data_IF_456294332511
#
_entry.id   IF_456294332511
#
_cell.length_a   1.000
_cell.length_b   1.000
_cell.length_c   1.000
_cell.angle_alpha   90.00
_cell.angle_beta   90.00
_cell.angle_gamma   90.00
#
_symmetry.space_group_name_H-M   'P 1'
#
loop_
_entity.id
_entity.type
_entity.pdbx_description
1 polymer ?
#
# COMPACT_ATOMS: atom_id res chain seq x y z
N UNK A 1 -30.01 39.17 34.40
CA UNK A 1 -31.44 37.75 34.53
C UNK A 1 -32.03 37.77 32.81
N UNK A 2 -32.18 36.55 31.96
CA UNK A 2 -32.26 36.75 30.19
C UNK A 2 -33.67 37.09 30.44
N UNK A 3 -34.09 37.87 29.65
CA UNK A 3 -35.25 38.54 29.75
C UNK A 3 -36.24 37.72 28.99
N UNK A 4 -35.97 36.79 28.37
CA UNK A 4 -36.82 35.63 27.25
C UNK A 4 -35.94 34.17 27.39
N UNK A 5 -36.01 33.02 28.05
CA UNK A 5 -35.89 31.80 27.63
C UNK A 5 -34.47 31.17 28.07
N UNK A 6 -34.44 29.76 28.23
CA UNK A 6 -33.55 29.06 28.72
C UNK A 6 -32.63 28.58 27.17
N UNK A 7 -31.42 28.63 26.83
CA UNK A 7 -31.25 27.53 25.76
C UNK A 7 -30.92 26.39 26.44
N UNK A 8 -30.95 25.20 25.47
CA UNK A 8 -30.47 23.56 25.77
C UNK A 8 -28.89 23.70 25.72
N UNK A 9 -28.28 22.97 26.29
CA UNK A 9 -26.79 22.38 25.68
C UNK A 9 -26.93 22.27 24.40
N UNK A 10 -25.70 22.18 23.45
CA UNK A 10 -25.34 21.39 22.53
C UNK A 10 -25.07 19.86 22.88
N UNK A 11 -25.75 18.91 21.57
CA UNK A 11 -25.01 17.12 22.13
C UNK A 11 -25.18 16.92 20.71
N UNK A 12 -24.11 16.67 20.20
CA UNK A 12 -23.83 15.99 18.61
C UNK A 12 -24.63 15.04 18.82
N UNK A 13 -25.29 14.05 19.30
CA UNK A 13 -25.94 13.11 18.93
C UNK A 13 -27.68 13.43 18.63
N UNK A 14 -27.85 14.63 19.40
CA UNK A 14 -29.80 14.71 19.09
C UNK A 14 -29.46 15.92 18.19
N UNK A 15 -28.44 17.14 17.95
CA UNK A 15 -28.96 18.17 17.01
C UNK A 15 -27.94 18.70 16.19
N UNK A 16 -27.39 19.05 14.86
CA UNK A 16 -26.76 19.45 14.29
C UNK A 16 -25.72 20.78 14.41
N UNK A 17 -25.10 21.01 14.01
CA UNK A 17 -24.33 21.88 14.83
C UNK A 17 -24.90 23.64 14.24
N UNK A 18 -25.24 23.52 12.60
CA UNK A 18 -25.58 24.52 12.07
C UNK A 18 -27.35 24.67 12.88
N UNK A 19 -27.65 23.91 12.93
CA UNK A 19 -29.34 23.64 13.84
C UNK A 19 -29.48 24.29 15.13
N UNK A 20 -28.36 24.32 16.09
CA UNK A 20 -27.58 25.06 17.46
C UNK A 20 -27.35 26.35 17.41
N UNK A 21 -26.46 26.75 16.59
CA UNK A 21 -25.87 28.03 16.20
C UNK A 21 -27.35 28.70 15.73
N UNK A 22 -27.98 28.22 15.06
CA UNK A 22 -29.33 29.48 14.87
C UNK A 22 -30.08 29.67 15.62
N UNK A 23 -30.08 28.50 16.58
CA UNK A 23 -31.51 28.59 17.99
C UNK A 23 -30.63 29.75 18.83
N UNK A 24 -29.28 29.13 18.88
CA UNK A 24 -28.54 30.35 19.85
C UNK A 24 -28.21 31.86 19.40
N UNK A 25 -28.31 32.33 17.33
CA UNK A 25 -29.02 33.08 17.40
C UNK A 25 -29.63 33.89 17.34
N UNK A 26 -30.94 33.52 17.67
CA UNK A 26 -32.11 33.80 17.64
C UNK A 26 -32.38 34.06 19.15
N UNK A 27 -31.70 33.78 20.10
CA UNK A 27 -31.78 33.75 21.33
C UNK A 27 -31.19 35.01 21.85
N UNK A 28 -29.73 35.34 21.20
CA UNK A 28 -29.16 36.48 21.18
C UNK A 28 -30.09 37.91 20.45
N UNK A 29 -30.54 37.88 19.42
CA UNK A 29 -31.64 38.51 19.11
C UNK A 29 -32.96 38.92 20.37
N UNK A 30 -33.68 37.83 20.93
CA UNK A 30 -34.64 37.80 21.26
C UNK A 30 -34.43 38.78 22.65
N UNK A 31 -32.83 38.70 23.13
CA UNK A 31 -32.43 39.46 24.23
C UNK A 31 -31.48 40.54 23.65
N UNK A 32 -31.78 41.02 23.10
CA UNK A 32 -30.98 42.46 22.41
C UNK A 32 -29.71 42.44 22.95
N UNK A 33 -28.75 40.99 22.78
CA UNK A 33 -27.47 41.22 22.88
C UNK A 33 -26.18 41.37 22.15
N UNK A 34 -26.28 43.19 21.63
CA UNK A 34 -25.54 43.47 20.86
C UNK A 34 -23.92 43.38 21.20
N UNK A 35 -23.89 42.97 22.34
CA UNK A 35 -22.13 43.15 22.72
C UNK A 35 -21.64 42.03 22.83
N UNK A 36 -20.84 41.73 21.57
CA UNK A 36 -19.49 40.88 21.38
C UNK A 36 -19.39 39.74 22.80
N UNK A 37 -18.63 40.52 23.92
CA UNK A 37 -18.51 39.97 24.81
C UNK A 37 -19.31 39.73 25.80
N UNK A 38 -20.71 40.08 25.81
CA UNK A 38 -21.46 39.28 26.84
C UNK A 38 -22.26 38.39 25.72
N UNK A 39 -22.03 38.18 24.33
CA UNK A 39 -22.92 37.32 23.71
C UNK A 39 -21.60 36.02 23.90
N UNK A 40 -20.20 35.84 24.23
CA UNK A 40 -19.64 35.21 24.57
C UNK A 40 -19.66 34.77 25.87
N UNK A 41 -19.79 35.96 26.91
CA UNK A 41 -20.18 35.06 28.06
C UNK A 41 -21.03 34.16 28.07
N UNK A 42 -22.38 34.07 27.90
CA UNK A 42 -23.38 33.60 27.38
C UNK A 42 -23.30 32.04 26.67
N UNK A 43 -22.62 32.40 25.56
CA UNK A 43 -22.36 30.89 24.99
C UNK A 43 -21.71 30.09 25.88
N UNK A 44 -20.62 30.49 26.08
CA UNK A 44 -19.70 29.51 27.23
C UNK A 44 -20.02 29.37 28.55
N UNK A 45 -21.27 30.04 28.93
CA UNK A 45 -22.32 29.29 29.90
C UNK A 45 -23.31 28.36 29.37
N UNK A 46 -23.73 28.50 28.31
CA UNK A 46 -24.72 27.34 28.05
C UNK A 46 -24.61 26.00 27.14
N UNK A 47 -22.89 26.15 26.11
CA UNK A 47 -22.62 25.31 25.26
C UNK A 47 -22.64 23.84 25.89
N UNK A 48 -22.21 23.74 27.77
CA UNK A 48 -22.83 22.46 27.98
C UNK A 48 -20.81 22.08 28.33
N UNK A 49 -20.70 21.57 29.41
CA UNK A 49 -19.34 21.00 29.71
C UNK A 49 -18.55 19.96 28.33
N UNK A 50 -19.09 19.23 27.74
CA UNK A 50 -18.19 18.86 26.68
C UNK A 50 -17.74 19.63 25.68
N UNK A 51 -19.31 20.26 25.28
CA UNK A 51 -18.49 21.67 24.62
C UNK A 51 -17.82 22.60 24.69
N UNK A 52 -17.59 22.95 25.97
CA UNK A 52 -16.66 23.86 26.42
C UNK A 52 -15.33 22.99 26.65
N UNK A 53 -15.15 21.86 27.33
CA UNK A 53 -13.82 21.31 26.70
C UNK A 53 -13.25 21.15 25.24
N UNK A 54 -14.14 21.00 24.51
CA UNK A 54 -13.52 20.92 23.40
C UNK A 54 -13.15 22.29 22.73
N UNK A 55 -13.50 23.25 22.96
CA UNK A 55 -13.53 24.42 22.77
C UNK A 55 -12.29 24.88 23.56
N UNK A 56 -11.84 24.99 24.51
CA UNK A 56 -10.99 24.77 25.49
C UNK A 56 -9.49 24.44 25.20
N UNK A 57 -9.53 23.21 23.72
CA UNK A 57 -8.77 22.14 23.59
C UNK A 57 -8.33 22.55 21.89
N UNK A 58 -9.29 23.51 21.60
CA UNK A 58 -8.96 23.79 20.12
C UNK A 58 -8.40 25.10 19.83
N UNK A 59 -8.64 25.81 21.72
CA UNK A 59 -8.22 27.30 21.41
C UNK A 59 -6.85 27.37 22.02
N UNK A 60 -6.33 26.52 22.18
CA UNK A 60 -4.81 26.54 22.82
C UNK A 60 -3.95 27.29 22.15
N UNK A 61 -2.82 28.30 22.91
CA UNK A 61 -2.72 28.46 24.09
C UNK A 61 -3.76 29.47 24.96
N UNK A 62 -4.64 30.30 24.03
CA UNK A 62 -5.71 31.17 24.39
C UNK A 62 -6.40 30.69 25.74
N UNK A 63 -7.13 31.69 26.20
CA UNK A 63 -8.18 31.04 26.93
C UNK A 63 -9.22 31.62 26.32
N UNK A 64 -10.18 30.58 26.49
CA UNK A 64 -12.04 30.91 25.78
C UNK A 64 -12.29 32.02 25.99
N UNK A 65 -12.03 32.86 27.11
CA UNK A 65 -12.45 34.18 27.61
C UNK A 65 -11.73 35.21 27.30
N UNK A 66 -10.71 35.19 26.31
CA UNK A 66 -9.94 36.33 25.76
C UNK A 66 -10.11 36.22 24.45
N UNK A 67 -10.74 35.27 23.62
CA UNK A 67 -10.76 35.04 22.38
C UNK A 67 -12.19 35.90 21.50
N UNK A 68 -12.29 36.28 20.47
CA UNK A 68 -13.75 36.66 20.31
C UNK A 68 -14.59 35.61 19.94
N UNK A 69 -15.87 36.05 19.66
CA UNK A 69 -16.99 34.70 19.98
C UNK A 69 -16.57 34.26 18.27
N UNK A 70 -16.68 35.16 17.20
CA UNK A 70 -16.72 34.95 15.61
C UNK A 70 -15.53 33.62 15.66
N UNK A 71 -14.00 33.86 16.30
CA UNK A 71 -13.41 33.28 16.15
C UNK A 71 -13.53 31.50 16.84
N UNK A 72 -14.29 31.74 17.94
CA UNK A 72 -14.91 30.52 18.52
C UNK A 72 -15.87 29.96 17.26
N UNK A 73 -17.13 30.14 16.99
CA UNK A 73 -17.25 29.96 16.21
C UNK A 73 -16.77 29.21 15.10
N UNK A 74 -15.91 29.65 14.27
CA UNK A 74 -15.05 29.60 13.53
C UNK A 74 -14.74 28.38 13.20
N UNK A 75 -14.06 27.98 14.61
CA UNK A 75 -13.07 27.01 15.02
C UNK A 75 -14.07 25.56 14.95
N UNK A 76 -15.06 25.93 15.96
CA UNK A 76 -15.94 24.93 16.04
C UNK A 76 -16.71 24.55 14.72
N UNK A 77 -17.05 25.26 13.59
CA UNK A 77 -17.53 24.86 12.58
C UNK A 77 -16.86 23.89 12.08
N UNK A 78 -15.20 24.54 11.58
CA UNK A 78 -14.12 23.21 11.02
C UNK A 78 -14.77 22.26 11.63
N UNK A 79 -14.65 21.96 13.24
CA UNK A 79 -14.80 20.91 14.03
C UNK A 79 -15.73 19.92 13.77
N UNK A 80 -17.02 20.36 13.66
CA UNK A 80 -18.20 19.64 13.41
C UNK A 80 -18.56 19.49 12.10
N UNK A 81 -18.23 20.22 10.86
CA UNK A 81 -18.49 20.40 9.99
C UNK A 81 -16.84 20.30 8.79
N UNK A 82 -16.14 19.26 8.92
CA UNK A 82 -14.77 19.72 8.28
C UNK A 82 -15.28 19.14 6.93
N UNK A 83 -14.86 20.34 6.00
CA UNK A 83 -14.57 20.46 4.94
C UNK A 83 -14.69 19.04 4.02
N UNK A 84 -15.03 18.43 3.17
CA UNK A 84 -14.92 17.09 2.97
C UNK A 84 -14.22 17.15 1.60
N UNK A 85 -13.19 16.85 1.61
CA UNK A 85 -12.00 16.42 0.56
C UNK A 85 -12.99 15.76 -0.43
N UNK A 86 -12.54 16.50 -2.05
CA UNK A 86 -13.25 16.28 -3.15
C UNK A 86 -12.59 14.20 -3.43
N UNK A 87 -11.66 14.34 -2.81
CA UNK A 87 -10.93 12.74 -3.14
C UNK A 87 -11.13 11.94 -2.05
N UNK A 88 -11.52 12.12 -0.68
CA UNK A 88 -12.07 11.49 -0.16
C UNK A 88 -14.21 11.00 -0.45
N UNK A 89 -14.30 11.90 -0.62
CA UNK A 89 -16.31 12.25 -1.74
C UNK A 89 -15.90 11.44 -2.73
N UNK A 90 -14.98 11.34 -3.86
CA UNK A 90 -14.82 10.25 -5.19
C UNK A 90 -14.75 9.31 -4.92
N UNK A 91 -13.79 9.17 -3.38
CA UNK A 91 -13.55 7.55 -2.94
C UNK A 91 -14.46 6.97 -2.44
N UNK A 92 -15.75 7.39 -1.46
CA UNK A 92 -16.84 7.40 -0.91
C UNK A 92 -17.88 7.03 -1.96
N UNK A 93 -18.21 7.70 -2.95
CA UNK A 93 -19.03 7.68 -4.28
C UNK A 93 -18.56 6.48 -4.68
N UNK A 94 -17.63 6.18 -5.21
CA UNK A 94 -16.33 5.42 -5.51
C UNK A 94 -16.71 3.88 -5.54
N UNK A 95 -16.79 3.85 -3.72
CA UNK A 95 -17.06 2.53 -3.13
C UNK A 95 -18.23 2.14 -2.83
N UNK A 96 -19.00 3.07 -2.86
CA UNK A 96 -20.76 2.84 -2.40
C UNK A 96 -21.07 1.56 -3.50
N UNK A 97 -21.32 0.77 -2.68
CA UNK A 97 -21.97 -0.56 -3.16
C UNK A 97 -23.48 -0.55 -2.87
N UNK A 98 -24.23 -1.24 -3.35
CA UNK A 98 -25.65 -1.53 -3.44
C UNK A 98 -25.60 -2.58 -2.25
N UNK A 99 -26.18 -2.76 -1.15
CA UNK A 99 -26.24 -3.83 0.30
C UNK A 99 -27.76 -4.62 -0.68
N UNK A 100 -27.68 -6.19 -0.35
CA UNK A 100 -28.75 -6.93 -0.78
C UNK A 100 -30.11 -6.44 -0.05
N UNK A 101 -30.06 -5.39 1.18
CA UNK A 101 -31.27 -5.10 2.05
C UNK A 101 -31.53 -3.59 1.32
N UNK A 102 -30.76 -3.31 1.07
CA UNK A 102 -30.62 -1.99 0.84
C UNK A 102 -32.11 -1.33 -0.28
N UNK A 103 -33.46 -0.89 -0.31
CA UNK A 103 -33.81 -0.56 -1.26
C UNK A 103 -33.75 0.44 -2.11
N UNK A 104 -34.39 0.81 -3.41
CA UNK A 104 -33.97 1.65 -4.35
C UNK A 104 -34.00 3.00 -3.90
N UNK A 105 -34.99 3.49 -2.84
CA UNK A 105 -34.93 5.19 -2.42
C UNK A 105 -33.92 5.33 -1.60
N UNK A 106 -33.11 4.59 -0.79
CA UNK A 106 -31.83 4.43 -0.09
C UNK A 106 -30.39 4.83 -0.93
N UNK A 107 -30.97 3.90 -2.15
CA UNK A 107 -29.58 3.55 -3.30
C UNK A 107 -30.28 3.72 -4.82
N UNK A 108 -30.36 5.23 -5.08
CA UNK A 108 -30.84 5.15 -6.66
C UNK A 108 -29.29 5.03 -7.69
N UNK A 109 -29.44 3.73 -8.45
CA UNK A 109 -28.95 3.17 -9.49
C UNK A 109 -28.78 4.17 -10.72
N UNK A 110 -27.46 5.00 -11.09
CA UNK A 110 -27.81 6.19 -11.79
C UNK A 110 -26.56 5.82 -13.12
N UNK A 111 -26.94 6.68 -13.72
CA UNK A 111 -25.90 6.69 -14.77
C UNK A 111 -24.56 6.98 -14.85
N UNK A 112 -23.88 7.46 -13.72
CA UNK A 112 -22.90 8.02 -13.54
C UNK A 112 -22.30 6.79 -12.60
N UNK A 113 -23.09 5.54 -12.17
CA UNK A 113 -22.41 4.48 -11.73
C UNK A 113 -22.35 3.47 -12.55
N UNK A 114 -22.37 3.64 -13.44
CA UNK A 114 -21.57 2.72 -14.97
C UNK A 114 -20.39 3.79 -15.48
N UNK A 115 -20.14 5.26 -14.84
CA UNK A 115 -19.26 5.32 -15.12
C UNK A 115 -17.82 5.60 -14.37
N UNK A 116 -18.73 4.74 -13.01
CA UNK A 116 -17.33 4.32 -12.07
C UNK A 116 -16.80 3.00 -12.44
N UNK A 117 -15.30 3.30 -12.81
CA UNK A 117 -14.31 1.85 -12.66
C UNK A 117 -14.36 1.20 -11.72
N UNK A 118 -15.10 -0.19 -12.00
CA UNK A 118 -14.37 -1.43 -11.01
C UNK A 118 -13.06 -1.35 -10.31
N UNK A 119 -12.71 -0.14 -9.60
CA UNK A 119 -11.99 0.29 -8.80
C UNK A 119 -10.91 -1.31 -7.80
N UNK A 120 -11.66 -2.35 -7.56
CA UNK A 120 -11.05 -3.33 -7.25
C UNK A 120 -10.84 -4.32 -7.82
N UNK A 121 -11.20 -4.27 -9.66
CA UNK A 121 -11.19 -5.13 -10.48
C UNK A 121 -9.37 -4.63 -10.93
N UNK A 122 -9.44 -3.83 -11.30
CA UNK A 122 -8.65 -2.84 -11.94
C UNK A 122 -6.85 -2.85 -10.67
N UNK A 123 -7.58 -2.47 -9.75
CA UNK A 123 -6.46 -3.29 -8.50
C UNK A 123 -5.90 -4.58 -8.53
N UNK A 124 -6.71 -5.62 -8.98
CA UNK A 124 -6.77 -7.33 -8.93
C UNK A 124 -5.47 -6.95 -9.93
N UNK A 125 -6.46 -6.63 -11.54
CA UNK A 125 -5.70 -6.97 -12.50
C UNK A 125 -3.80 -5.91 -12.57
N UNK A 126 -3.85 -5.07 -11.86
CA UNK A 126 -2.59 -4.34 -11.92
C UNK A 126 -1.63 -5.43 -10.75
N UNK A 127 -1.96 -5.53 -9.71
CA UNK A 127 -1.42 -6.87 -8.66
C UNK A 127 -0.85 -7.98 -9.82
N UNK A 128 -1.88 -8.75 -10.40
CA UNK A 128 -1.52 -9.76 -11.08
C UNK A 128 -0.67 -9.56 -12.10
N UNK A 129 -0.50 -8.07 -12.80
CA UNK A 129 0.63 -7.69 -14.19
C UNK A 129 1.67 -7.88 -12.67
N UNK A 130 1.94 -7.42 -11.80
CA UNK A 130 3.14 -7.00 -11.39
C UNK A 130 3.55 -7.90 -11.03
N UNK A 131 2.39 -8.83 -9.87
CA UNK A 131 2.93 -10.47 -9.60
C UNK A 131 3.81 -10.90 -10.83
N UNK A 132 2.87 -11.22 -12.08
CA UNK A 132 3.53 -12.02 -13.42
C UNK A 132 4.82 -11.62 -14.26
N UNK A 133 5.02 -9.98 -13.83
CA UNK A 133 6.35 -9.49 -14.02
C UNK A 133 7.17 -10.08 -12.80
N UNK A 134 7.20 -9.78 -11.88
CA UNK A 134 8.02 -10.54 -10.97
C UNK A 134 8.51 -11.95 -10.81
N UNK A 135 7.36 -12.60 -11.05
CA UNK A 135 7.78 -14.17 -11.49
C UNK A 135 8.23 -14.59 -12.85
N UNK A 136 8.22 -13.33 -13.89
CA UNK A 136 8.92 -14.24 -14.89
C UNK A 136 10.04 -13.56 -15.02
N UNK A 137 10.67 -13.02 -14.41
CA UNK A 137 11.96 -12.53 -13.59
C UNK A 137 12.74 -13.44 -12.59
N UNK A 138 12.10 -13.73 -11.53
CA UNK A 138 12.18 -14.26 -10.87
C UNK A 138 12.86 -16.27 -11.21
N UNK A 139 13.64 -16.49 -10.82
CA UNK A 139 14.87 -17.94 -11.31
C UNK A 139 13.71 -18.74 -10.00
N UNK A 140 13.61 -19.99 -10.61
CA UNK A 140 12.86 -20.90 -9.81
C UNK A 140 14.14 -21.46 -9.06
N UNK A 141 14.11 -21.67 -7.93
CA UNK A 141 15.32 -21.79 -6.89
C UNK A 141 15.36 -23.02 -6.11
N UNK A 142 14.99 -24.59 -6.62
CA UNK A 142 14.48 -25.38 -5.88
C UNK A 142 15.84 -26.00 -5.04
N UNK A 143 16.02 -25.34 -3.88
CA UNK A 143 16.82 -26.06 -2.99
C UNK A 143 16.25 -27.51 -2.52
N UNK A 144 16.72 -28.60 -2.24
CA UNK A 144 16.25 -29.93 -1.72
C UNK A 144 17.46 -30.40 -0.75
N UNK A 145 17.01 -30.94 0.66
CA UNK A 145 17.96 -31.47 1.48
C UNK A 145 18.51 -32.32 0.88
N UNK A 146 19.73 -32.42 0.70
CA UNK A 146 21.01 -33.12 0.53
C UNK A 146 21.76 -32.44 -0.75
N UNK A 147 21.46 -31.81 -0.86
CA UNK A 147 22.01 -31.00 -2.21
C UNK A 147 23.29 -30.61 -1.74
N UNK A 148 24.53 -30.49 -2.53
CA UNK A 148 25.42 -29.69 -2.21
C UNK A 148 25.53 -28.35 -2.68
N UNK A 149 25.87 -27.69 -1.61
CA UNK A 149 25.99 -26.07 -1.89
C UNK A 149 27.20 -25.20 -1.83
N UNK A 150 27.23 -24.14 -1.98
CA UNK A 150 28.12 -23.10 -1.44
C UNK A 150 27.78 -22.35 -0.52
N UNK A 151 27.84 -22.11 0.29
CA UNK A 151 27.33 -21.19 1.14
C UNK A 151 27.97 -20.03 1.13
N UNK A 152 27.87 -18.38 1.36
CA UNK A 152 28.14 -17.11 1.51
C UNK A 152 28.74 -16.93 2.83
N UNK A 153 30.29 -17.14 3.26
CA UNK A 153 30.49 -16.61 4.61
C UNK A 153 31.03 -15.00 4.57
N UNK A 154 30.17 -15.18 5.79
CA UNK A 154 30.16 -12.94 6.54
C UNK A 154 31.27 -12.61 6.40
N UNK A 155 32.34 -13.74 7.16
CA UNK A 155 34.09 -13.27 7.89
C UNK A 155 34.82 -12.76 6.97
N UNK A 156 34.99 -13.31 5.41
CA UNK A 156 35.91 -12.49 4.96
C UNK A 156 34.88 -12.52 3.63
N UNK A 157 35.41 -10.91 3.26
CA UNK A 157 34.62 -10.57 2.04
C UNK A 157 34.74 -11.60 0.59
N UNK A 158 33.95 -11.55 0.02
CA UNK A 158 34.11 -12.44 -1.36
C UNK A 158 34.54 -14.11 -1.00
N UNK A 159 34.25 -15.05 -0.07
CA UNK A 159 34.52 -16.15 0.49
C UNK A 159 32.98 -17.35 0.34
N UNK A 160 33.17 -18.01 -0.21
CA UNK A 160 31.65 -18.85 -0.52
C UNK A 160 32.53 -20.40 0.37
N UNK A 161 32.11 -21.21 0.99
CA UNK A 161 31.95 -21.85 1.48
C UNK A 161 31.47 -23.61 1.22
N UNK A 162 31.73 -24.75 0.73
CA UNK A 162 31.33 -25.86 0.19
C UNK A 162 30.40 -26.26 1.80
N UNK A 163 29.43 -26.80 1.20
CA UNK A 163 28.72 -27.34 2.72
C UNK A 163 27.08 -27.85 1.79
N UNK A 164 26.61 -29.00 2.32
CA UNK A 164 25.52 -29.89 2.23
C UNK A 164 24.67 -29.00 3.19
N UNK A 165 23.09 -29.12 2.48
CA UNK A 165 21.94 -28.23 3.01
C UNK A 165 20.94 -29.88 3.53
N UNK A 166 21.32 -29.44 5.06
CA UNK A 166 20.20 -30.33 6.02
C UNK A 166 18.77 -30.29 6.35
N UNK A 167 18.52 -29.15 6.41
CA UNK A 167 17.04 -28.89 6.86
C UNK A 167 16.69 -27.81 5.78
N UNK A 168 15.70 -27.49 5.45
CA UNK A 168 14.92 -26.00 5.28
C UNK A 168 13.96 -25.26 6.41
N UNK A 169 14.70 -24.24 6.74
CA UNK A 169 14.13 -23.54 7.99
C UNK A 169 12.59 -22.99 7.92
N UNK A 170 12.79 -22.81 6.56
CA UNK A 170 11.75 -21.44 6.12
C UNK A 170 11.25 -21.36 4.18
N UNK A 171 10.62 -20.97 4.05
CA UNK A 171 10.26 -20.50 2.44
C UNK A 171 11.54 -20.22 1.71
N UNK A 172 12.87 -19.44 2.18
CA UNK A 172 13.76 -19.03 1.67
C UNK A 172 15.35 -19.00 2.59
N UNK A 173 15.30 -19.87 3.71
CA UNK A 173 16.52 -19.86 4.43
C UNK A 173 16.34 -21.42 4.48
N UNK A 174 17.92 -21.78 4.76
CA UNK A 174 18.47 -23.55 4.58
C UNK A 174 19.44 -23.48 5.60
N UNK A 175 19.58 -24.50 6.43
CA UNK A 175 20.88 -25.39 7.22
C UNK A 175 21.07 -25.59 6.68
N UNK A 176 22.68 -25.58 6.38
CA UNK A 176 23.73 -26.22 5.58
C UNK A 176 24.88 -26.50 6.79
N UNK A 177 25.58 -27.48 6.86
CA UNK A 177 26.26 -28.25 7.21
C UNK A 177 27.50 -28.16 6.30
N UNK A 178 28.52 -27.10 6.84
CA UNK A 178 29.80 -27.18 6.20
C UNK A 178 30.60 -28.60 6.37
N UNK A 179 31.42 -28.59 5.68
CA UNK A 179 32.59 -29.73 4.93
C UNK A 179 33.28 -30.00 6.82
N UNK A 180 33.76 -28.66 7.78
CA UNK A 180 34.12 -28.91 8.87
C UNK A 180 33.02 -29.14 10.31
N UNK A 181 31.84 -29.98 9.61
CA UNK A 181 30.66 -30.19 10.99
C UNK A 181 30.27 -29.43 11.43
N UNK A 182 30.44 -27.41 10.71
CA UNK A 182 29.22 -26.35 11.55
C UNK A 182 28.05 -26.58 11.19
N UNK A 183 26.60 -26.47 11.68
CA UNK A 183 25.47 -26.27 10.95
C UNK A 183 25.40 -24.82 10.90
N UNK A 184 25.24 -24.19 9.83
CA UNK A 184 25.05 -22.87 9.38
C UNK A 184 23.56 -22.34 9.19
N UNK A 185 23.16 -21.11 9.04
CA UNK A 185 21.38 -20.95 9.02
C UNK A 185 21.98 -19.76 7.78
N UNK A 186 21.50 -19.92 6.38
CA UNK A 186 21.25 -18.62 5.42
C UNK A 186 20.35 -18.88 4.28
N UNK A 187 20.08 -17.77 4.12
CA UNK A 187 19.25 -17.31 2.81
C UNK A 187 19.47 -17.91 1.52
N UNK A 188 18.55 -18.19 0.48
CA UNK A 188 18.55 -18.94 -0.78
C UNK A 188 19.47 -17.64 -1.85
N UNK A 189 20.01 -16.36 -1.50
CA UNK A 189 20.62 -15.60 -2.21
C UNK A 189 22.27 -15.81 -1.69
N UNK A 190 22.23 -16.41 -0.59
CA UNK A 190 23.40 -16.92 0.39
C UNK A 190 23.85 -18.36 -0.38
N UNK A 191 23.51 -18.86 -0.93
CA UNK A 191 23.28 -19.92 -1.49
C UNK A 191 23.68 -20.12 -3.17
N UNK A 192 25.02 -20.75 -3.67
CA UNK A 192 24.78 -21.49 -4.95
C UNK A 192 24.81 -22.73 -4.78
N UNK A 193 23.97 -23.39 -5.56
CA UNK A 193 24.13 -25.08 -6.06
C UNK A 193 25.43 -25.40 -6.93
N UNK A 194 25.91 -26.35 -6.16
CA UNK A 194 27.62 -26.38 -6.82
C UNK A 194 27.19 -28.27 -7.38
N UNK A 195 27.28 -28.14 -8.49
CA UNK A 195 26.81 -29.35 -9.32
C UNK A 195 28.45 -29.60 -10.00
N UNK A 196 29.01 -30.37 -8.51
CA UNK A 196 30.07 -31.08 -8.70
C UNK A 196 30.25 -32.60 -8.96
N UNK A 197 30.23 -33.04 -10.49
CA UNK A 197 30.21 -34.25 -10.86
C UNK A 197 31.24 -35.28 -10.99
N UNK A 198 31.63 -35.67 -9.39
CA UNK A 198 32.22 -36.91 -9.88
C UNK A 198 32.32 -37.83 -10.88
N UNK A 199 32.86 -37.90 -11.94
CA UNK A 199 32.74 -38.77 -12.87
C UNK A 199 33.31 -40.03 -12.06
N UNK A 200 32.64 -41.02 -11.17
CA UNK A 200 32.89 -42.15 -10.83
C UNK A 200 32.82 -43.39 -11.92
N UNK A 201 33.86 -44.01 -12.53
CA UNK A 201 33.90 -44.68 -13.07
C UNK A 201 32.87 -45.82 -13.05
N UNK A 202 31.95 -46.29 -13.61
CA UNK A 202 31.59 -47.55 -12.88
C UNK A 202 31.83 -48.59 -14.02
N UNK A 203 32.60 -48.93 -14.09
CA UNK A 203 33.04 -50.53 -15.09
C UNK A 203 32.19 -51.63 -14.92
N UNK A 204 31.48 -52.32 -16.14
CA UNK A 204 30.93 -53.62 -16.02
C UNK A 204 29.68 -53.31 -15.71
N UNK A 205 29.00 -54.19 -16.42
CA UNK A 205 27.64 -54.93 -16.82
C UNK A 205 26.53 -54.58 -17.13
N UNK A 206 26.29 -54.52 -18.11
CA UNK A 206 24.98 -54.21 -19.00
C UNK A 206 24.18 -55.43 -19.63
N UNK A 207 24.00 -56.21 -19.36
CA UNK A 207 23.24 -57.31 -20.29
C UNK A 207 21.45 -56.57 -20.66
N UNK A 208 21.74 -56.79 -21.58
CA UNK A 208 20.15 -56.51 -22.69
C UNK A 208 19.04 -56.12 -21.72
N UNK A 209 18.43 -54.56 -22.64
CA UNK A 209 16.71 -54.76 -22.33
C UNK A 209 16.52 -53.05 -23.31
N UNK A 210 16.04 -54.34 -23.92
CA UNK A 210 15.61 -53.45 -25.47
C UNK A 210 14.13 -52.81 -25.14
N UNK A 211 14.43 -51.30 -25.30
CA UNK A 211 12.86 -50.53 -25.14
C UNK A 211 12.81 -50.29 -26.77
N UNK A 212 11.24 -50.82 -27.64
CA UNK A 212 10.68 -50.46 -28.34
C UNK A 212 11.18 -49.27 -29.32
N UNK A 213 11.49 -49.37 -30.46
CA UNK A 213 11.96 -48.12 -31.01
C UNK A 213 10.74 -47.63 -31.69
N UNK A 214 10.29 -46.28 -31.30
CA UNK A 214 8.67 -45.89 -31.86
C UNK A 214 9.45 -44.66 -32.84
N UNK A 215 8.72 -45.38 -34.42
CA UNK A 215 8.69 -44.76 -35.37
C UNK A 215 8.47 -42.89 -34.97
N UNK A 216 9.42 -42.21 -35.08
CA UNK A 216 9.35 -41.14 -35.59
C UNK A 216 9.01 -41.01 -37.16
N UNK A 217 7.59 -40.24 -38.02
CA UNK A 217 7.66 -39.90 -38.74
C UNK A 217 8.45 -38.47 -39.09
N UNK A 218 8.85 -38.57 -40.37
CA UNK A 218 9.15 -37.39 -40.68
C UNK A 218 8.54 -36.12 -40.93
N UNK A 219 8.40 -34.41 -39.89
CA UNK A 219 7.68 -33.69 -39.98
C UNK A 219 8.05 -33.34 -41.38
N UNK A 220 7.10 -32.59 -41.90
CA UNK A 220 7.46 -31.86 -43.19
C UNK A 220 8.43 -30.77 -42.71
N UNK A 221 9.18 -29.62 -43.46
CA UNK A 221 9.99 -28.69 -43.51
C UNK A 221 8.79 -27.61 -43.66
N UNK A 222 9.01 -26.61 -41.91
CA UNK A 222 7.99 -25.40 -42.01
C UNK A 222 8.63 -24.67 -42.47
N UNK A 223 7.68 -23.97 -43.59
CA UNK A 223 8.88 -22.60 -44.42
C UNK A 223 8.15 -21.61 -43.36
N UNK A 224 9.36 -20.45 -42.66
CA UNK A 224 9.25 -19.54 -42.00
C UNK A 224 8.63 -18.23 -43.28
N UNK A 225 7.13 -18.20 -42.53
CA UNK A 225 7.03 -16.48 -43.11
C UNK A 225 8.03 -15.31 -42.62
N UNK A 226 8.30 -14.43 -43.74
CA UNK A 226 9.03 -13.29 -43.20
C UNK A 226 9.00 -12.24 -42.07
N UNK A 227 9.42 -12.60 -41.24
CA UNK A 227 9.09 -12.13 -39.82
C UNK A 227 10.29 -11.24 -39.56
N UNK A 228 11.01 -10.81 -40.47
CA UNK A 228 12.24 -9.54 -40.76
C UNK A 228 11.99 -8.36 -40.93
N UNK A 229 10.61 -8.25 -41.96
CA UNK A 229 9.83 -6.93 -42.43
C UNK A 229 9.47 -6.22 -41.02
N UNK A 230 9.39 -7.13 -40.17
CA UNK A 230 8.26 -6.44 -39.51
C UNK A 230 9.20 -5.61 -38.06
N UNK A 231 10.07 -6.03 -37.59
CA UNK A 231 11.06 -5.63 -36.59
C UNK A 231 11.43 -4.44 -36.24
N UNK A 232 11.35 -3.24 -38.14
CA UNK A 232 12.40 -2.41 -38.08
C UNK A 232 11.02 -1.34 -37.48
N UNK A 233 9.83 -1.54 -37.69
CA UNK A 233 9.02 -0.73 -36.88
C UNK A 233 8.50 0.04 -35.58
N UNK A 234 9.36 -0.80 -34.68
CA UNK A 234 9.40 -0.74 -33.27
C UNK A 234 10.25 0.31 -33.25
N UNK A 235 9.97 1.69 -32.79
CA UNK A 235 10.24 2.62 -32.43
C UNK A 235 9.63 2.78 -30.70
N UNK A 236 10.77 2.06 -30.16
CA UNK A 236 10.89 2.72 -28.66
C UNK A 236 11.96 3.72 -28.60
N UNK A 237 11.43 4.86 -27.66
CA UNK A 237 11.92 5.72 -27.36
C UNK A 237 12.94 5.58 -26.33
N UNK A 238 14.10 6.10 -27.32
CA UNK A 238 15.52 6.12 -26.62
C UNK A 238 15.08 6.85 -25.53
N UNK A 239 15.48 6.30 -23.92
CA UNK A 239 15.88 7.08 -23.27
C UNK A 239 16.90 7.30 -22.56
N UNK A 240 17.65 8.88 -22.99
CA UNK A 240 19.13 8.53 -22.70
C UNK A 240 18.71 8.54 -20.82
N UNK A 241 19.89 8.04 -20.26
CA UNK A 241 19.68 8.03 -18.90
C UNK A 241 20.66 8.84 -18.52
N UNK A 242 20.25 9.95 -18.55
CA UNK A 242 21.46 10.82 -17.81
C UNK A 242 21.93 10.96 -16.51
N UNK A 243 23.19 10.19 -15.99
CA UNK A 243 23.86 10.17 -14.70
C UNK A 243 23.52 10.90 -14.07
N UNK A 244 23.04 10.73 -12.30
CA UNK A 244 22.80 11.45 -11.08
C UNK A 244 23.73 12.72 -11.02
N UNK A 245 23.33 13.87 -10.54
CA UNK A 245 24.45 14.86 -10.95
C UNK A 245 25.75 14.69 -9.50
N UNK A 246 25.15 13.65 -8.28
CA UNK A 246 25.93 13.58 -6.97
C UNK A 246 27.03 12.77 -7.70
N UNK A 247 27.01 12.11 -8.64
CA UNK A 247 28.14 11.40 -9.37
C UNK A 247 29.57 11.87 -9.75
N UNK A 248 29.02 13.52 -10.22
CA UNK A 248 29.85 14.18 -10.80
C UNK A 248 31.32 14.62 -10.05
N UNK A 249 31.16 14.98 -8.87
CA UNK A 249 32.21 14.81 -8.20
C UNK A 249 32.95 13.97 -7.90
N UNK A 250 33.13 12.82 -8.17
CA UNK A 250 33.83 11.20 -8.21
C UNK A 250 34.60 11.22 -8.88
N UNK A 251 34.45 12.07 -10.40
CA UNK A 251 35.52 11.08 -11.28
C UNK A 251 36.68 12.56 -11.44
N UNK A 252 37.04 13.07 -10.73
CA UNK A 252 38.19 14.01 -10.55
C UNK A 252 39.23 13.47 -9.60
N UNK A 253 39.77 12.11 -9.15
CA UNK A 253 40.51 11.79 -7.95
C UNK A 253 41.48 10.42 -9.06
N UNK A 254 41.18 10.70 -10.58
CA UNK A 254 42.58 10.19 -11.02
C UNK A 254 42.79 10.56 -12.17
N UNK A 255 43.74 11.47 -12.20
CA UNK A 255 45.08 11.90 -12.57
C UNK A 255 46.42 12.20 -11.77
#
# INVERSE_FOLDING_TARGET
>A
MATYGKVSPFDEAEETWTQYTERLEQYFLANEVTDAKKQRAIFLSVCGSKTYALIRDLLQPKKPGDTEIKEIFKELEKHFIPTPSVIVERFKFHSRIRRVDEGIAKHLRTQLDLIQPNLGDRVREKQSQQKAVHDYHARERIIKTGNLVYAKDFRKPKSWMPGTVVKKTGPVSAEIQLDDGLIIRRHQDHLRIRTDVPQTTIASGLEDIQLPTREVNPAEPWEEPELEARAEQRRQPHRDRRLPQHLQDYELANS
#
